data_IF_647856839566
#
_entry.id   IF_647856839566
#
_cell.length_a   1.000
_cell.length_b   1.000
_cell.length_c   1.000
_cell.angle_alpha   90.00
_cell.angle_beta   90.00
_cell.angle_gamma   90.00
#
_symmetry.space_group_name_H-M   'P 1'
#
loop_
_entity.id
_entity.type
_entity.pdbx_description
1 polymer ?
#
# COMPACT_ATOMS: atom_id res chain seq x y z
N UNK A 1 -52.40 -42.05 -2.48
CA UNK A 1 -52.85 -42.94 -0.50
C UNK A 1 -51.47 -42.55 0.21
N UNK A 2 -51.26 -42.26 1.47
CA UNK A 2 -50.51 -41.87 2.17
C UNK A 2 -49.44 -40.94 1.67
N UNK A 3 -49.60 -39.72 2.16
CA UNK A 3 -48.87 -39.33 3.43
C UNK A 3 -48.24 -39.25 4.23
N UNK A 4 -46.71 -38.37 4.17
CA UNK A 4 -46.13 -38.29 5.47
C UNK A 4 -45.87 -36.69 5.36
N UNK A 5 -46.12 -36.11 6.64
CA UNK A 5 -46.38 -34.53 7.32
C UNK A 5 -44.72 -34.46 8.12
N UNK A 6 -44.76 -32.87 7.85
CA UNK A 6 -44.13 -32.30 8.65
C UNK A 6 -42.68 -32.17 9.90
N UNK A 7 -41.96 -31.40 10.18
CA UNK A 7 -41.46 -31.11 11.05
C UNK A 7 -41.29 -29.10 10.93
N UNK A 8 -41.98 -28.43 11.23
CA UNK A 8 -41.88 -27.13 11.79
C UNK A 8 -41.25 -26.30 12.84
N UNK A 9 -40.39 -26.25 13.43
CA UNK A 9 -40.57 -25.52 14.45
C UNK A 9 -40.63 -23.80 15.06
N UNK A 10 -41.49 -23.44 15.67
CA UNK A 10 -41.85 -22.22 16.06
C UNK A 10 -40.97 -21.32 17.30
N UNK A 11 -40.34 -20.56 17.89
CA UNK A 11 -40.76 -20.16 19.09
C UNK A 11 -40.53 -18.59 18.64
N UNK A 12 -40.94 -18.05 19.45
CA UNK A 12 -41.65 -16.17 19.67
C UNK A 12 -40.95 -15.62 20.53
N UNK A 13 -40.79 -13.99 20.40
CA UNK A 13 -41.16 -12.88 20.90
C UNK A 13 -40.41 -13.08 22.78
N UNK A 14 -39.48 -12.43 23.47
CA UNK A 14 -40.03 -11.66 24.85
C UNK A 14 -39.27 -10.00 24.88
N UNK A 15 -39.92 -9.72 25.41
CA UNK A 15 -40.14 -8.16 25.86
C UNK A 15 -39.40 -8.12 27.07
N UNK A 16 -38.76 -6.82 27.70
CA UNK A 16 -38.73 -6.57 29.05
C UNK A 16 -37.59 -5.14 29.06
N UNK A 17 -38.53 -3.89 29.24
CA UNK A 17 -37.79 -3.07 29.79
C UNK A 17 -36.85 -1.92 30.01
N UNK A 18 -36.91 -0.69 30.10
CA UNK A 18 -35.77 0.55 29.78
C UNK A 18 -35.75 1.01 31.62
N UNK A 19 -34.74 1.96 31.03
CA UNK A 19 -34.59 2.98 32.24
C UNK A 19 -32.87 3.31 32.77
N UNK A 20 -32.79 4.73 32.93
CA UNK A 20 -30.99 5.25 33.81
C UNK A 20 -30.06 5.62 33.38
N UNK A 21 -29.81 6.53 32.95
CA UNK A 21 -29.63 7.58 33.57
C UNK A 21 -28.86 9.33 33.47
N UNK A 22 -29.28 10.70 33.14
CA UNK A 22 -28.49 11.53 32.78
C UNK A 22 -27.19 11.67 34.01
N UNK A 23 -26.67 12.10 33.35
CA UNK A 23 -25.29 13.31 33.45
C UNK A 23 -24.59 14.20 32.64
N UNK A 24 -25.04 15.41 32.78
CA UNK A 24 -24.56 16.83 32.30
C UNK A 24 -23.57 17.33 32.50
N UNK A 25 -22.38 17.33 32.28
CA UNK A 25 -21.53 18.02 32.51
C UNK A 25 -21.07 19.21 31.42
N UNK A 26 -21.24 20.56 32.09
CA UNK A 26 -21.04 21.60 31.64
C UNK A 26 -20.11 22.41 31.28
N UNK A 27 -19.75 22.86 30.16
CA UNK A 27 -18.49 23.70 30.05
C UNK A 27 -18.59 25.09 29.48
N UNK A 28 -17.74 26.62 29.53
CA UNK A 28 -18.54 27.54 29.68
C UNK A 28 -18.33 27.95 27.92
N UNK A 29 -18.87 29.06 27.58
CA UNK A 29 -18.19 29.91 26.32
C UNK A 29 -17.32 31.21 27.01
N UNK A 30 -16.20 31.44 26.72
CA UNK A 30 -15.56 32.12 26.92
C UNK A 30 -15.13 33.58 25.84
N UNK A 31 -15.91 34.07 25.82
CA UNK A 31 -15.36 36.16 25.54
C UNK A 31 -14.41 35.96 24.33
N UNK A 32 -15.13 36.59 23.18
CA UNK A 32 -14.31 37.72 21.76
C UNK A 32 -13.41 38.71 22.39
N UNK A 33 -12.30 38.28 22.16
CA UNK A 33 -11.47 39.58 22.28
C UNK A 33 -11.43 39.56 20.80
N UNK A 34 -11.72 41.06 20.11
CA UNK A 34 -11.49 41.34 18.77
C UNK A 34 -10.40 42.62 19.11
N UNK A 35 -8.75 42.03 18.62
CA UNK A 35 -8.02 43.12 18.13
C UNK A 35 -7.51 42.77 16.76
N UNK A 36 -7.50 43.98 16.00
CA UNK A 36 -7.27 44.89 14.76
C UNK A 36 -5.77 45.13 15.04
N UNK A 37 -5.18 44.39 14.21
CA UNK A 37 -3.64 44.65 13.94
C UNK A 37 -3.66 44.75 12.52
N UNK A 38 -3.07 46.03 11.99
CA UNK A 38 -3.08 46.89 10.92
C UNK A 38 -1.89 45.52 9.72
N UNK A 39 -2.48 45.92 8.69
CA UNK A 39 -1.52 45.36 7.70
C UNK A 39 -0.33 45.91 7.22
N UNK A 40 0.49 45.10 7.94
CA UNK A 40 2.12 45.95 7.76
C UNK A 40 2.47 45.90 6.13
N UNK A 41 2.24 46.76 5.46
CA UNK A 41 2.41 47.12 3.70
C UNK A 41 4.21 45.79 3.09
N UNK A 42 4.09 45.83 2.04
CA UNK A 42 4.91 45.28 1.74
C UNK A 42 6.72 45.77 1.66
N UNK A 43 7.34 45.36 2.34
CA UNK A 43 8.80 46.19 2.04
C UNK A 43 9.33 46.36 0.85
N UNK A 44 10.40 47.12 0.31
CA UNK A 44 10.66 47.62 -1.01
C UNK A 44 11.76 46.61 -1.28
N UNK A 45 11.55 45.21 -2.09
CA UNK A 45 12.83 44.57 -2.28
C UNK A 45 14.25 45.14 -2.44
N UNK A 46 15.19 44.22 -1.83
CA UNK A 46 16.86 45.11 -2.39
C UNK A 46 17.09 44.67 -3.66
N UNK A 47 17.47 45.55 -4.57
CA UNK A 47 18.24 45.04 -6.00
C UNK A 47 19.07 43.51 -5.56
N UNK A 48 19.43 42.97 -5.57
CA UNK A 48 20.21 41.74 -5.77
C UNK A 48 21.45 42.11 -6.95
N UNK A 49 22.83 42.30 -6.80
CA UNK A 49 23.75 42.23 -7.66
C UNK A 49 24.09 41.45 -8.78
N UNK A 50 23.64 41.19 -10.07
CA UNK A 50 24.22 40.32 -10.67
C UNK A 50 25.21 39.59 -10.56
N UNK A 51 24.97 38.17 -9.94
CA UNK A 51 26.01 37.06 -10.02
C UNK A 51 26.51 36.53 -10.95
N UNK A 52 27.76 36.47 -11.41
CA UNK A 52 28.23 35.95 -12.69
C UNK A 52 27.60 34.79 -12.66
N UNK A 53 28.18 33.87 -13.96
CA UNK A 53 27.71 32.38 -14.06
C UNK A 53 28.43 31.44 -13.23
N UNK A 54 27.99 30.92 -12.18
CA UNK A 54 28.78 29.55 -11.62
C UNK A 54 29.65 28.81 -12.38
N UNK A 55 30.86 28.80 -11.68
CA UNK A 55 31.86 28.43 -12.08
C UNK A 55 31.57 26.84 -12.55
N UNK A 56 31.70 26.02 -13.61
CA UNK A 56 31.35 24.09 -13.79
C UNK A 56 32.63 23.74 -12.76
N UNK A 57 32.03 23.09 -12.00
CA UNK A 57 32.38 22.11 -11.32
C UNK A 57 33.56 21.10 -12.69
N UNK A 58 34.76 20.68 -11.53
CA UNK A 58 35.70 19.81 -12.31
C UNK A 58 35.22 18.47 -12.73
N UNK A 59 35.09 17.82 -13.45
CA UNK A 59 35.20 17.28 -14.32
C UNK A 59 35.16 15.94 -13.08
N UNK A 60 34.39 15.13 -12.25
CA UNK A 60 34.76 13.89 -11.33
C UNK A 60 34.68 12.79 -12.31
N UNK A 61 35.95 12.17 -11.74
CA UNK A 61 35.61 10.47 -12.62
C UNK A 61 35.02 9.88 -12.79
N UNK A 62 34.95 9.15 -13.86
CA UNK A 62 33.31 8.56 -14.50
C UNK A 62 33.33 7.46 -13.59
N UNK A 63 31.77 6.79 -13.36
CA UNK A 63 32.23 6.03 -12.39
C UNK A 63 32.58 4.67 -12.86
N UNK A 64 33.42 3.85 -12.17
CA UNK A 64 34.14 2.56 -12.11
C UNK A 64 32.64 1.70 -12.76
N UNK A 65 32.87 0.81 -13.72
CA UNK A 65 31.77 -0.25 -14.05
C UNK A 65 31.38 -1.17 -13.18
N UNK A 66 29.76 -1.17 -13.16
CA UNK A 66 29.16 -2.12 -12.28
C UNK A 66 30.02 -3.46 -12.05
N UNK A 67 30.12 -3.99 -11.34
CA UNK A 67 30.67 -5.19 -11.14
C UNK A 67 30.06 -6.42 -11.64
N UNK A 68 30.61 -7.88 -12.62
CA UNK A 68 29.61 -8.65 -12.91
C UNK A 68 28.48 -9.55 -12.14
N UNK A 69 27.73 -9.22 -12.70
CA UNK A 69 26.39 -9.96 -12.20
C UNK A 69 26.49 -11.49 -11.57
N UNK A 70 26.29 -11.77 -10.86
CA UNK A 70 26.62 -13.13 -9.82
C UNK A 70 25.61 -14.09 -10.88
N UNK A 71 25.94 -14.44 -11.86
CA UNK A 71 25.76 -16.16 -12.32
C UNK A 71 24.63 -16.89 -11.34
N UNK A 72 23.80 -17.06 -10.74
CA UNK A 72 23.05 -18.27 -9.80
C UNK A 72 23.71 -19.77 -11.00
N UNK A 73 24.09 -20.61 -9.81
CA UNK A 73 24.89 -21.60 -10.40
C UNK A 73 23.58 -22.55 -10.84
N UNK A 74 23.51 -22.68 -11.88
CA UNK A 74 22.58 -23.43 -12.90
C UNK A 74 22.70 -25.00 -11.94
N UNK A 75 21.06 -25.55 -12.06
CA UNK A 75 20.47 -26.80 -11.48
C UNK A 75 21.55 -27.70 -11.84
N UNK A 76 22.15 -28.50 -10.95
CA UNK A 76 23.39 -29.86 -11.11
C UNK A 76 22.14 -30.33 -11.69
N UNK A 77 22.37 -31.49 -12.75
CA UNK A 77 21.69 -32.42 -13.53
C UNK A 77 21.08 -33.54 -12.60
N UNK A 78 20.15 -33.81 -12.58
CA UNK A 78 19.55 -34.78 -11.29
C UNK A 78 19.71 -35.87 -12.02
N UNK A 79 20.19 -37.04 -11.62
CA UNK A 79 20.75 -38.36 -12.36
C UNK A 79 18.93 -38.58 -12.64
N UNK A 80 19.07 -39.17 -13.72
CA UNK A 80 17.87 -39.79 -14.35
C UNK A 80 17.67 -41.27 -13.73
N UNK A 81 16.55 -41.27 -12.70
CA UNK A 81 16.35 -42.58 -12.06
C UNK A 81 15.18 -43.36 -13.60
N UNK A 82 15.15 -44.66 -13.24
CA UNK A 82 14.79 -45.59 -14.50
C UNK A 82 13.45 -45.67 -13.82
N UNK A 83 12.45 -45.71 -15.28
CA UNK A 83 10.88 -45.77 -15.57
C UNK A 83 10.68 -46.80 -15.18
N UNK A 84 10.22 -47.76 -13.70
CA UNK A 84 9.55 -48.54 -13.48
C UNK A 84 7.85 -48.60 -14.03
N UNK A 85 7.05 -49.09 -14.56
CA UNK A 85 5.95 -49.07 -14.93
C UNK A 85 5.02 -49.72 -13.75
N UNK A 86 3.84 -49.35 -13.80
CA UNK A 86 2.78 -49.77 -12.88
C UNK A 86 2.95 -48.71 -11.83
N UNK A 87 1.91 -47.96 -11.74
CA UNK A 87 0.88 -47.52 -10.52
C UNK A 87 -0.92 -47.09 -11.49
N UNK A 88 -1.36 -48.12 -11.20
CA UNK A 88 -2.56 -47.98 -11.75
C UNK A 88 -3.63 -46.61 -11.00
N UNK A 89 -4.17 -46.08 -12.17
CA UNK A 89 -5.12 -44.83 -11.76
C UNK A 89 -5.83 -45.02 -10.51
N UNK A 90 -5.69 -44.52 -9.30
CA UNK A 90 -6.74 -43.67 -8.48
C UNK A 90 -7.37 -42.55 -8.65
N UNK A 91 -8.12 -41.92 -9.51
CA UNK A 91 -8.73 -40.78 -9.46
C UNK A 91 -9.51 -40.68 -8.27
N UNK A 92 -8.68 -40.26 -7.40
CA UNK A 92 -8.70 -39.36 -6.10
C UNK A 92 -9.74 -38.31 -6.51
N UNK A 93 -10.81 -38.16 -6.44
CA UNK A 93 -11.80 -37.01 -6.53
C UNK A 93 -11.10 -36.44 -5.12
N UNK A 94 -10.37 -35.45 -5.61
CA UNK A 94 -9.92 -33.91 -4.72
C UNK A 94 -10.84 -33.48 -4.40
N UNK A 95 -11.48 -32.77 -3.73
CA UNK A 95 -12.82 -31.90 -3.83
C UNK A 95 -12.03 -30.44 -4.08
N UNK A 96 -12.59 -30.03 -5.02
CA UNK A 96 -12.10 -28.90 -6.04
C UNK A 96 -12.09 -27.53 -4.33
N UNK A 97 -10.76 -27.88 -3.93
CA UNK A 97 -10.45 -26.44 -2.72
C UNK A 97 -10.31 -25.36 -3.73
N UNK A 98 -10.45 -24.77 -3.29
CA UNK A 98 -10.97 -23.20 -3.53
C UNK A 98 -9.48 -22.91 -3.85
N UNK A 99 -8.79 -22.66 -4.97
CA UNK A 99 -7.49 -21.80 -5.27
C UNK A 99 -7.23 -20.66 -4.12
N UNK A 100 -6.27 -20.78 -3.67
CA UNK A 100 -6.15 -19.56 -2.37
C UNK A 100 -6.13 -18.49 -3.31
N UNK A 101 -7.23 -17.49 -2.65
CA UNK A 101 -7.49 -16.27 -3.65
C UNK A 101 -6.20 -15.50 -3.21
N UNK A 102 -5.94 -14.94 -4.44
CA UNK A 102 -4.61 -14.45 -4.56
C UNK A 102 -3.98 -13.28 -3.74
N UNK A 103 -4.53 -12.84 -2.68
CA UNK A 103 -4.85 -11.71 -2.11
C UNK A 103 -4.60 -12.14 -0.71
N UNK A 104 -3.89 -13.15 0.23
CA UNK A 104 -3.24 -13.59 0.75
C UNK A 104 -2.25 -12.88 1.53
N UNK A 105 -2.15 -12.25 3.05
CA UNK A 105 -1.25 -11.59 3.84
C UNK A 105 -0.11 -11.72 2.71
N UNK A 106 0.89 -12.85 2.56
CA UNK A 106 1.56 -13.12 1.99
C UNK A 106 1.78 -13.00 0.63
N UNK A 107 0.90 -12.65 -0.25
CA UNK A 107 0.48 -12.26 -1.74
C UNK A 107 0.89 -10.99 -1.91
N UNK A 108 0.28 -10.38 -0.58
CA UNK A 108 0.72 -8.59 -0.55
C UNK A 108 2.15 -7.94 -0.25
N UNK A 109 2.91 -9.06 1.08
CA UNK A 109 3.97 -8.85 1.34
C UNK A 109 5.40 -9.05 0.69
N UNK A 110 5.17 -10.42 -0.06
CA UNK A 110 6.18 -10.80 -1.01
C UNK A 110 6.69 -9.85 -1.53
N UNK A 111 5.42 -9.59 -2.85
CA UNK A 111 6.34 -8.73 -3.85
C UNK A 111 6.79 -7.25 -3.27
N UNK A 112 5.50 -6.80 -2.14
CA UNK A 112 6.48 -4.74 -1.55
C UNK A 112 7.96 -5.81 -1.02
N UNK A 113 8.37 -6.40 -0.67
CA UNK A 113 9.93 -6.66 0.30
C UNK A 113 10.43 -7.26 -0.97
N UNK A 114 10.10 -7.82 -2.25
CA UNK A 114 10.89 -7.82 -3.08
C UNK A 114 11.79 -6.43 -3.49
N UNK A 115 10.80 -5.32 -3.86
CA UNK A 115 10.99 -4.30 -4.29
C UNK A 115 11.87 -3.34 -3.17
N UNK A 116 11.51 -3.56 -2.03
CA UNK A 116 12.81 -3.07 -0.99
C UNK A 116 13.49 -3.54 -0.61
N UNK A 117 14.03 -5.53 -1.07
CA UNK A 117 15.69 -5.57 -1.05
C UNK A 117 16.11 -4.59 -2.44
N UNK A 118 15.47 -4.68 -3.18
CA UNK A 118 16.29 -4.30 -4.72
C UNK A 118 16.99 -2.78 -4.17
N UNK A 119 15.98 -2.15 -3.49
CA UNK A 119 16.71 -0.77 -3.25
C UNK A 119 17.24 -0.05 -1.72
N UNK A 120 17.37 -1.78 -1.05
CA UNK A 120 18.72 -2.05 0.27
C UNK A 120 17.63 -2.04 1.58
N UNK A 121 16.41 -1.54 1.92
CA UNK A 121 15.32 -1.06 2.64
C UNK A 121 15.04 -2.38 3.50
N UNK A 122 14.95 -2.38 4.88
CA UNK A 122 14.13 -3.17 5.43
C UNK A 122 12.85 -3.83 5.13
N UNK A 123 12.60 -5.54 5.78
CA UNK A 123 11.17 -5.57 5.25
C UNK A 123 10.08 -5.48 5.83
N UNK A 124 8.92 -5.22 5.56
CA UNK A 124 7.47 -4.91 5.81
C UNK A 124 7.27 -6.05 6.64
N UNK A 125 6.17 -5.93 7.50
CA UNK A 125 5.89 -6.76 8.57
C UNK A 125 4.44 -6.62 8.38
N UNK A 126 3.73 -7.96 8.53
CA UNK A 126 1.82 -7.76 8.23
C UNK A 126 1.27 -7.37 9.28
N UNK A 127 0.56 -6.11 9.59
CA UNK A 127 -0.21 -5.83 10.59
C UNK A 127 -1.59 -5.76 10.50
N UNK A 128 -2.22 -6.94 11.66
CA UNK A 128 -3.41 -7.13 11.33
C UNK A 128 -4.53 -5.53 11.28
N UNK A 129 -4.24 -5.02 11.86
CA UNK A 129 -5.41 -3.58 12.16
C UNK A 129 -5.56 -2.95 11.59
N UNK A 130 -3.91 -2.52 10.27
CA UNK A 130 -3.85 -1.83 9.24
C UNK A 130 -4.36 -2.79 8.28
N UNK A 131 -4.70 -3.85 8.20
CA UNK A 131 -5.71 -4.91 7.25
C UNK A 131 -6.89 -4.34 7.56
N UNK A 132 -6.97 -4.62 8.72
CA UNK A 132 -8.79 -4.39 8.36
C UNK A 132 -9.45 -3.27 8.61
N UNK A 133 -8.27 -2.13 8.47
CA UNK A 133 -8.39 -0.66 8.02
C UNK A 133 -8.36 -0.35 6.80
N UNK A 134 -7.79 -1.32 6.11
CA UNK A 134 -7.79 -0.80 4.45
C UNK A 134 -8.91 -1.85 3.94
N UNK A 135 -9.25 -2.90 5.10
CA UNK A 135 -10.72 -3.50 4.47
C UNK A 135 -11.84 -2.46 4.46
N UNK A 136 -11.96 -2.22 5.63
CA UNK A 136 -13.46 -0.98 6.07
C UNK A 136 -13.14 0.18 4.88
N UNK A 137 -12.00 0.73 4.48
CA UNK A 137 -11.95 1.28 3.37
C UNK A 137 -12.79 0.52 1.96
N UNK A 138 -12.05 -0.09 1.67
CA UNK A 138 -12.30 -0.92 0.64
C UNK A 138 -13.98 -1.20 0.30
N UNK A 139 -14.53 -1.49 1.27
CA UNK A 139 -15.84 -2.15 1.36
C UNK A 139 -16.72 -0.51 1.39
N UNK A 140 -15.99 0.53 2.11
CA UNK A 140 -16.78 2.21 1.88
C UNK A 140 -16.39 2.77 0.53
N UNK A 141 -15.46 2.12 -0.33
CA UNK A 141 -15.14 2.51 -1.57
C UNK A 141 -16.14 1.37 -2.89
N UNK A 142 -16.51 0.10 -2.07
CA UNK A 142 -16.91 -0.90 -3.54
C UNK A 142 -17.85 -0.45 -4.29
N UNK A 143 -19.01 0.81 -3.58
CA UNK A 143 -19.50 1.12 -3.97
C UNK A 143 -19.60 1.77 -6.03
N UNK A 144 -18.47 2.21 -6.18
CA UNK A 144 -17.84 3.03 -7.12
C UNK A 144 -16.63 2.82 -7.78
N UNK A 145 -15.48 1.89 -7.22
CA UNK A 145 -14.05 1.99 -6.77
C UNK A 145 -13.26 3.16 -7.71
N UNK A 146 -14.14 3.86 -7.31
CA UNK A 146 -13.00 4.99 -7.57
C UNK A 146 -11.75 5.32 -6.69
N UNK A 147 -10.43 5.55 -7.40
CA UNK A 147 -9.30 6.05 -6.89
C UNK A 147 -9.16 7.14 -5.87
N UNK A 148 -10.16 7.27 -4.90
CA UNK A 148 -9.69 8.57 -4.20
C UNK A 148 -9.01 7.80 -2.47
N UNK A 149 -8.52 8.68 -2.25
CA UNK A 149 -7.21 8.25 -0.64
C UNK A 149 -8.19 8.48 0.14
N UNK A 150 -8.30 7.75 1.88
CA UNK A 150 -8.89 7.57 2.56
C UNK A 150 -8.76 8.87 3.48
N UNK A 151 -7.82 9.85 3.07
CA UNK A 151 -7.30 10.94 4.64
C UNK A 151 -7.01 10.19 5.78
N UNK A 152 -6.71 8.99 6.06
CA UNK A 152 -6.68 8.48 6.89
C UNK A 152 -5.03 8.81 7.42
N UNK A 153 -4.83 8.27 8.97
CA UNK A 153 -3.91 8.70 9.30
C UNK A 153 -2.64 7.72 9.07
N UNK A 154 -2.80 7.17 8.27
CA UNK A 154 -1.62 5.83 7.67
C UNK A 154 -1.10 6.47 6.09
N UNK A 155 0.02 5.86 5.58
CA UNK A 155 0.12 6.32 4.36
C UNK A 155 -0.28 4.95 3.60
N UNK A 156 -1.09 5.25 1.93
CA UNK A 156 -1.84 4.42 1.53
C UNK A 156 -1.66 4.77 -0.24
N UNK A 157 -1.68 2.81 -0.73
CA UNK A 157 -1.51 2.88 -1.83
C UNK A 157 -3.02 2.07 -2.24
N UNK A 158 -3.77 2.82 -3.45
CA UNK A 158 -4.94 2.01 -3.87
C UNK A 158 -4.80 2.21 -5.56
N UNK A 159 -5.58 0.81 -5.90
CA UNK A 159 -5.47 0.33 -7.43
C UNK A 159 -6.85 -0.05 -7.59
N UNK A 160 -7.37 0.03 -8.88
CA UNK A 160 -8.63 0.08 -9.11
C UNK A 160 -7.86 -1.18 -10.71
N UNK A 161 -9.00 -2.52 -10.24
CA UNK A 161 -8.64 -3.72 -12.05
C UNK A 161 -9.72 -3.14 -12.55
N UNK A 162 -9.71 -3.92 -13.87
CA UNK A 162 -10.88 -3.63 -14.82
C UNK A 162 -11.83 -4.98 -14.17
N UNK A 163 -13.51 -4.82 -14.26
CA UNK A 163 -14.23 -5.29 -14.48
C UNK A 163 -14.44 -6.89 -15.03
N UNK A 164 -14.52 -8.07 -14.70
CA UNK A 164 -14.29 -9.02 -15.29
C UNK A 164 -13.12 -9.78 -15.76
N UNK A 165 -11.76 -9.24 -15.19
CA UNK A 165 -10.86 -10.02 -14.47
C UNK A 165 -10.37 -10.08 -13.17
N UNK A 166 -10.71 -10.74 -12.75
CA UNK A 166 -9.92 -10.94 -11.06
C UNK A 166 -8.55 -10.26 -11.28
N UNK A 167 -8.22 -9.43 -10.37
CA UNK A 167 -7.02 -9.32 -10.14
C UNK A 167 -6.55 -9.65 -8.63
N UNK A 168 -5.17 -9.78 -8.36
CA UNK A 168 -4.55 -10.34 -7.46
C UNK A 168 -3.54 -8.48 -6.66
N UNK A 169 -3.85 -9.27 -5.63
CA UNK A 169 -2.32 -8.42 -4.62
C UNK A 169 -1.13 -8.13 -5.18
N UNK A 170 -0.53 -9.41 -5.99
CA UNK A 170 0.43 -9.05 -6.92
C UNK A 170 0.35 -8.15 -8.11
N UNK A 171 -0.65 -8.46 -8.53
CA UNK A 171 -0.88 -7.27 -9.96
C UNK A 171 -1.23 -6.08 -9.22
N UNK A 172 -1.49 -5.73 -8.31
CA UNK A 172 -1.69 -3.95 -7.51
C UNK A 172 -0.49 -4.07 -7.33
N UNK A 173 0.64 -4.52 -6.66
CA UNK A 173 2.07 -4.20 -5.84
C UNK A 173 2.55 -3.77 -7.41
N UNK A 174 2.81 -5.00 -8.34
CA UNK A 174 3.35 -4.76 -9.73
C UNK A 174 3.29 -3.46 -10.10
N UNK A 175 1.86 -2.96 -10.29
CA UNK A 175 1.79 -1.62 -10.77
C UNK A 175 2.20 -0.92 -10.12
N UNK A 176 1.86 -0.68 -8.90
CA UNK A 176 2.62 0.30 -8.08
C UNK A 176 4.69 0.30 -8.12
N UNK A 177 5.02 -0.87 -8.06
CA UNK A 177 6.64 -0.99 -8.11
C UNK A 177 7.17 -0.52 -9.75
N UNK A 178 6.33 -0.69 -10.91
CA UNK A 178 6.18 -0.63 -11.83
C UNK A 178 6.82 1.02 -12.14
N UNK A 179 6.33 2.11 -11.02
CA UNK A 179 6.50 2.78 -11.04
C UNK A 179 7.80 3.77 -10.80
N UNK A 180 8.81 2.72 -10.71
CA UNK A 180 9.97 3.16 -10.36
C UNK A 180 11.26 3.36 -11.94
N UNK A 181 10.10 3.38 -12.67
CA UNK A 181 10.57 3.57 -14.46
C UNK A 181 10.52 5.05 -14.89
N UNK A 182 9.65 5.53 -13.54
CA UNK A 182 9.31 7.35 -13.64
C UNK A 182 9.68 8.18 -12.58
N UNK A 183 10.47 7.28 -11.49
CA UNK A 183 11.38 7.88 -10.31
C UNK A 183 12.47 8.17 -10.60
N UNK A 184 12.66 9.69 -10.68
CA UNK A 184 14.39 10.06 -10.49
C UNK A 184 14.42 9.91 -9.04
N UNK A 185 15.66 9.31 -8.65
CA UNK A 185 16.10 9.43 -7.01
C UNK A 185 16.93 10.84 -7.14
N UNK A 186 17.68 11.34 -7.77
CA UNK A 186 18.45 12.36 -7.17
C UNK A 186 17.52 13.47 -6.70
N UNK A 187 16.49 13.19 -7.47
CA UNK A 187 15.71 14.93 -7.58
C UNK A 187 14.42 14.85 -6.85
N UNK A 188 14.53 13.39 -6.35
CA UNK A 188 13.48 13.00 -5.59
C UNK A 188 11.65 13.49 -6.22
N UNK A 189 11.73 13.02 -7.69
CA UNK A 189 10.33 13.77 -8.54
C UNK A 189 10.20 12.53 -9.66
N UNK A 190 9.41 12.57 -10.04
CA UNK A 190 8.44 11.74 -10.72
C UNK A 190 8.76 12.52 -12.26
N UNK A 191 8.78 11.49 -13.18
CA UNK A 191 9.41 12.17 -14.89
C UNK A 191 7.74 12.87 -15.10
N UNK A 192 7.51 14.19 -15.69
CA UNK A 192 6.71 14.88 -16.07
C UNK A 192 5.53 14.12 -16.40
N UNK A 193 3.81 14.59 -16.04
CA UNK A 193 2.78 13.55 -16.39
C UNK A 193 2.84 12.47 -15.67
N UNK A 194 3.59 11.72 -15.17
CA UNK A 194 3.76 10.29 -14.50
C UNK A 194 3.40 10.58 -13.60
N UNK A 195 3.57 9.60 -12.65
CA UNK A 195 3.22 9.22 -11.19
C UNK A 195 4.17 7.89 -10.83
N UNK A 196 4.90 8.25 -9.58
CA UNK A 196 5.87 7.76 -8.57
C UNK A 196 5.13 7.45 -7.36
N UNK A 197 4.68 7.95 -6.95
CA UNK A 197 4.28 7.93 -4.88
C UNK A 197 3.70 6.23 -4.42
N UNK A 198 2.94 6.13 -5.30
CA UNK A 198 2.98 4.26 -5.15
C UNK A 198 4.41 3.13 -4.57
N UNK A 199 5.53 3.64 -6.23
CA UNK A 199 6.46 3.34 -5.74
C UNK A 199 7.47 3.73 -4.49
N UNK A 200 7.43 5.10 -4.31
CA UNK A 200 7.97 5.40 -3.38
C UNK A 200 7.43 5.41 -2.14
N UNK A 201 6.68 5.05 -1.65
CA UNK A 201 5.90 4.88 -0.35
C UNK A 201 6.15 3.07 -0.37
N UNK A 202 5.89 2.24 -1.22
CA UNK A 202 6.24 0.55 -1.50
C UNK A 202 7.82 0.70 -1.17
N UNK A 203 8.66 1.78 -1.36
CA UNK A 203 9.94 1.39 -0.71
C UNK A 203 10.90 2.48 0.24
N UNK A 204 9.66 2.94 1.09
CA UNK A 204 9.85 4.08 2.02
C UNK A 204 10.23 2.98 3.21
N UNK A 205 11.86 3.63 3.42
CA UNK A 205 12.43 3.01 4.38
C UNK A 205 11.86 3.50 5.53
N UNK A 206 11.33 4.39 6.38
CA UNK A 206 10.66 4.39 7.61
C UNK A 206 9.82 3.50 8.01
N UNK A 207 8.55 3.02 7.00
CA UNK A 207 7.50 2.32 6.78
C UNK A 207 7.89 0.92 7.24
N UNK A 208 7.57 0.65 8.60
CA UNK A 208 7.23 -1.06 8.47
C UNK A 208 6.20 -2.13 8.86
N UNK A 209 5.40 -1.61 8.61
CA UNK A 209 4.12 -2.35 8.75
C UNK A 209 3.12 -2.05 7.58
N UNK A 210 2.63 -2.83 7.38
CA UNK A 210 1.82 -3.32 5.83
C UNK A 210 0.52 -3.79 6.55
N UNK A 211 -0.96 -3.61 5.98
CA UNK A 211 -1.88 -4.02 5.93
C UNK A 211 -2.96 -4.01 4.59
N UNK A 212 -3.07 -4.75 4.01
CA UNK A 212 -3.44 -4.64 2.58
C UNK A 212 -5.32 -5.51 2.70
N UNK A 213 -6.46 -5.19 1.51
CA UNK A 213 -7.50 -5.78 1.44
C UNK A 213 -7.38 -5.38 -0.40
N UNK A 214 -8.09 -6.40 -0.76
CA UNK A 214 -8.63 -6.42 -2.10
C UNK A 214 -10.63 -6.84 -2.23
N UNK A 215 -11.05 -5.88 -2.70
CA UNK A 215 -12.40 -5.66 -2.35
C UNK A 215 -13.14 -6.46 -3.58
N UNK A 216 -13.97 -6.54 -4.23
CA UNK A 216 -14.83 -6.43 -4.99
C UNK A 216 -16.04 -5.43 -4.91
N UNK A 217 -16.01 -4.70 -6.06
CA UNK A 217 -16.87 -3.70 -6.48
C UNK A 217 -17.94 -4.00 -7.10
N UNK A 218 -19.23 -2.82 -7.12
CA UNK A 218 -20.07 -3.55 -7.78
C UNK A 218 -20.36 -3.43 -9.26
N UNK A 219 -19.55 -2.89 -9.90
CA UNK A 219 -18.81 -3.17 -10.93
C UNK A 219 -18.32 -4.41 -11.34
N UNK A 220 -18.13 -5.34 -10.54
CA UNK A 220 -17.43 -6.23 -10.71
C UNK A 220 -16.00 -6.08 -10.54
N UNK A 221 -15.17 -5.08 -10.67
CA UNK A 221 -13.73 -4.19 -10.55
C UNK A 221 -13.77 -4.97 -9.49
N UNK A 222 -12.30 -4.97 -9.19
CA UNK A 222 -11.47 -5.27 -8.03
C UNK A 222 -10.82 -4.14 -7.41
N UNK A 223 -11.02 -2.86 -6.50
CA UNK A 223 -10.12 -2.50 -5.69
C UNK A 223 -9.37 -3.01 -4.58
N UNK A 224 -7.73 -2.68 -4.35
CA UNK A 224 -7.12 -2.79 -3.45
C UNK A 224 -6.60 -1.81 -2.91
N UNK A 225 -6.29 -1.78 -1.39
CA UNK A 225 -5.81 -0.66 -0.68
C UNK A 225 -5.15 -1.60 0.40
N UNK A 226 -3.88 -1.05 0.18
CA UNK A 226 -2.62 -0.73 1.19
C UNK A 226 -2.50 0.16 2.11
N UNK A 227 -2.65 -0.20 3.71
CA UNK A 227 -2.06 1.10 4.44
C UNK A 227 -0.69 0.61 5.02
N UNK A 228 0.05 1.67 5.16
CA UNK A 228 1.43 1.74 5.13
C UNK A 228 1.47 2.58 6.92
N UNK A 229 2.46 1.81 7.81
CA UNK A 229 3.02 2.70 8.98
C UNK A 229 4.37 2.66 9.22
N UNK A 230 4.71 3.70 10.12
CA UNK A 230 4.51 5.01 9.61
C UNK A 230 4.40 5.36 7.90
N UNK A 231 3.16 6.11 8.05
CA UNK A 231 3.12 7.14 6.61
C UNK A 231 4.25 7.15 5.91
N UNK A 232 4.73 7.15 4.37
CA UNK A 232 5.48 7.49 3.62
C UNK A 232 4.99 8.52 2.71
N UNK A 233 6.27 9.07 1.86
CA UNK A 233 5.88 10.40 1.14
C UNK A 233 5.82 11.55 1.72
N UNK A 234 6.38 11.75 2.98
CA UNK A 234 6.80 12.74 3.53
C UNK A 234 7.25 13.85 2.89
N UNK A 235 6.52 15.14 2.73
CA UNK A 235 6.79 16.45 1.83
C UNK A 235 8.73 16.78 1.87
N UNK A 236 9.09 16.43 0.81
CA UNK A 236 10.46 17.49 0.67
C UNK A 236 11.45 15.91 0.96
N UNK A 237 10.86 14.69 1.98
CA UNK A 237 12.04 13.87 2.17
C UNK A 237 11.93 12.48 0.55
N UNK A 238 13.27 12.05 1.21
CA UNK A 238 13.06 10.50 0.01
C UNK A 238 13.19 9.64 0.50
N UNK A 239 12.53 8.71 -0.09
CA UNK A 239 12.18 7.26 0.29
C UNK A 239 13.03 6.57 0.90
N UNK A 240 14.65 7.10 0.33
CA UNK A 240 15.20 5.28 1.39
C UNK A 240 16.95 6.47 0.50
N UNK A 241 17.26 6.28 1.68
CA UNK A 241 18.75 6.57 1.26
C UNK A 241 19.58 6.97 0.05
N UNK A 242 20.32 7.92 -0.17
CA UNK A 242 20.89 8.12 -1.61
C UNK A 242 19.57 8.67 -2.35
N UNK A 243 18.88 8.96 -2.35
CA UNK A 243 16.98 9.31 -2.76
C UNK A 243 17.21 10.82 -2.33
N UNK A 244 17.13 11.66 -2.88
CA UNK A 244 16.55 13.60 -2.27
C UNK A 244 17.60 13.82 -1.13
N UNK A 245 16.41 14.35 -0.47
CA UNK A 245 16.58 14.72 1.08
C UNK A 245 16.00 13.49 1.74
N UNK A 246 16.93 12.19 2.74
CA UNK A 246 16.69 11.44 3.26
C UNK A 246 17.32 11.81 4.40
N UNK A 247 16.43 12.01 5.41
CA UNK A 247 16.78 12.53 6.69
C UNK A 247 16.44 10.96 7.60
N UNK A 248 17.61 10.47 7.81
CA UNK A 248 17.91 10.29 9.26
C UNK A 248 17.59 10.76 9.94
N UNK A 249 16.44 11.51 10.40
CA UNK A 249 16.00 11.81 11.99
C UNK A 249 15.67 10.24 12.38
N UNK A 250 16.94 10.20 13.17
CA UNK A 250 16.89 9.86 14.74
C UNK A 250 15.81 10.02 15.93
N UNK A 251 15.04 8.95 15.65
CA UNK A 251 14.18 8.45 17.17
C UNK A 251 14.84 7.29 17.35
#
# INVERSE_FOLDING_TARGET
QSLLKRKTKNNPLSSFGPSLAQSLSLLPPFSLLSRASSPLGPAPSPSLPSLGPPLSPPLGPAPSSPPPAWACPGPSRAAALPRTRAARALTAHLPRGSRPSGNSPHDFLQPHNAARAEVGVGKLSWDGTLAAYARRYGEKRSHDCTLKHSRGPYGENIYRGSAGRRRTAADAVARWVRESAYYDCGSNTCVPGRRCGHYTQVTWARTTRLGCAAVTCDSGATFVVCSYDPPGNTNGRGPYPGCGDYDVVSE
#
